data_IF_996694146127
#
_entry.id   IF_996694146127
#
_cell.length_a   1.000
_cell.length_b   1.000
_cell.length_c   1.000
_cell.angle_alpha   90.00
_cell.angle_beta   90.00
_cell.angle_gamma   90.00
#
_symmetry.space_group_name_H-M   'P 1'
#
loop_
_entity.id
_entity.type
_entity.pdbx_description
1 polymer ?
#
# COMPACT_ATOMS: atom_id res chain seq x y z
N UNK A 1 18.96 -25.98 -21.92
CA UNK A 1 19.64 -25.01 -21.17
C UNK A 1 18.94 -24.00 -20.68
N UNK A 2 18.41 -22.98 -21.52
CA UNK A 2 17.83 -22.08 -21.63
C UNK A 2 16.65 -22.18 -20.34
N UNK A 3 15.65 -22.92 -20.78
CA UNK A 3 14.55 -23.00 -19.85
C UNK A 3 14.71 -23.86 -18.24
N UNK A 4 15.85 -24.32 -17.88
CA UNK A 4 15.97 -24.51 -17.18
C UNK A 4 17.05 -23.36 -15.82
N UNK A 5 17.58 -22.11 -16.50
CA UNK A 5 18.07 -20.90 -16.37
C UNK A 5 16.35 -20.21 -15.76
N UNK A 6 15.33 -20.48 -16.93
CA UNK A 6 14.34 -19.51 -16.43
C UNK A 6 13.77 -20.05 -15.45
N UNK A 7 13.42 -21.42 -14.99
CA UNK A 7 13.25 -21.78 -13.66
C UNK A 7 13.93 -21.31 -12.37
N UNK A 8 15.00 -21.07 -12.59
CA UNK A 8 15.77 -20.57 -11.38
C UNK A 8 15.70 -18.99 -11.25
N UNK A 9 14.89 -18.85 -12.42
CA UNK A 9 14.71 -16.64 -12.10
C UNK A 9 13.29 -16.59 -11.29
N UNK A 10 12.65 -17.87 -10.98
CA UNK A 10 11.27 -17.59 -9.97
C UNK A 10 11.12 -17.35 -8.84
N UNK A 11 12.47 -17.35 -8.11
CA UNK A 11 13.08 -17.13 -6.87
C UNK A 11 13.58 -15.07 -6.73
N UNK A 12 12.52 -14.37 -7.44
CA UNK A 12 12.79 -13.32 -6.83
C UNK A 12 12.40 -13.46 -5.60
N UNK A 13 13.62 -14.01 -4.71
CA UNK A 13 12.93 -13.85 -3.41
C UNK A 13 13.40 -12.22 -2.60
N UNK A 14 12.01 -12.41 -1.59
CA UNK A 14 11.98 -11.10 -0.88
C UNK A 14 13.58 -11.14 -0.47
N UNK A 15 13.46 -9.12 -1.40
CA UNK A 15 14.86 -8.56 -1.08
C UNK A 15 15.02 -8.30 0.79
N UNK A 16 16.03 -9.01 0.67
CA UNK A 16 16.37 -9.00 2.25
C UNK A 16 17.68 -8.31 2.91
N UNK A 17 16.73 -7.33 3.67
CA UNK A 17 17.53 -6.36 4.06
C UNK A 17 18.54 -6.25 4.97
N UNK A 18 19.02 -6.01 5.47
CA UNK A 18 20.43 -6.42 6.26
C UNK A 18 20.66 -5.38 7.43
N UNK A 19 19.48 -4.11 7.70
CA UNK A 19 19.02 -3.05 8.83
C UNK A 19 17.94 -2.29 8.52
N UNK A 20 17.55 -1.94 9.36
CA UNK A 20 16.59 -1.21 9.47
C UNK A 20 16.23 0.04 10.11
N UNK A 21 16.22 1.14 9.86
CA UNK A 21 16.03 2.36 10.31
C UNK A 21 14.69 3.60 10.50
N UNK A 22 14.30 4.30 11.79
CA UNK A 22 13.29 4.33 12.08
C UNK A 22 14.07 6.33 11.54
N UNK A 23 13.12 7.49 11.52
CA UNK A 23 13.36 8.37 11.52
C UNK A 23 11.66 9.34 11.49
N UNK A 24 11.78 10.49 11.88
CA UNK A 24 10.65 11.00 11.16
C UNK A 24 10.45 11.21 9.80
N UNK A 25 9.17 12.08 9.76
CA UNK A 25 8.69 11.62 7.88
C UNK A 25 8.62 12.94 7.93
N UNK A 26 8.70 13.83 6.58
CA UNK A 26 8.15 15.34 6.55
C UNK A 26 6.89 15.62 5.50
N UNK A 27 6.21 16.51 6.07
CA UNK A 27 4.51 16.33 5.19
C UNK A 27 4.62 16.31 3.79
N UNK A 28 6.11 16.41 3.03
CA UNK A 28 5.74 15.51 1.54
C UNK A 28 5.83 14.20 1.45
N UNK A 29 6.85 13.82 2.53
CA UNK A 29 6.75 12.13 2.55
C UNK A 29 5.83 11.25 3.20
N UNK A 30 4.74 11.93 3.79
CA UNK A 30 3.28 11.16 4.23
C UNK A 30 2.80 11.68 2.92
N UNK A 31 2.55 12.58 2.32
CA UNK A 31 1.75 13.09 1.28
C UNK A 31 2.15 11.88 -0.09
N UNK A 32 3.13 11.70 0.11
CA UNK A 32 3.91 11.01 -0.80
C UNK A 32 3.55 9.19 -0.83
N UNK A 33 3.39 8.64 0.44
CA UNK A 33 2.80 7.43 0.62
C UNK A 33 1.33 7.54 0.87
N UNK A 34 0.46 8.57 0.88
CA UNK A 34 -0.67 8.73 0.69
C UNK A 34 -1.70 8.61 -1.22
N UNK A 35 -2.65 7.80 -0.81
CA UNK A 35 -3.42 7.17 -1.86
C UNK A 35 -4.65 8.44 -2.17
N UNK A 36 -4.91 8.82 -1.43
CA UNK A 36 -5.91 9.99 -0.94
C UNK A 36 -6.58 10.59 0.17
N UNK A 37 -6.98 11.76 0.23
CA UNK A 37 -7.35 12.83 1.50
C UNK A 37 -8.75 12.25 2.20
N UNK A 38 -8.83 11.90 3.18
CA UNK A 38 -10.31 11.20 3.87
C UNK A 38 -10.95 12.47 4.41
N UNK A 39 -11.97 13.20 3.72
CA UNK A 39 -12.73 14.43 4.18
C UNK A 39 -13.63 14.02 5.10
N UNK A 40 -14.26 13.05 5.17
CA UNK A 40 -15.15 12.70 5.99
C UNK A 40 -15.32 11.56 6.89
N UNK A 41 -15.96 11.44 8.11
CA UNK A 41 -15.97 10.27 8.95
C UNK A 41 -16.61 9.49 8.93
N UNK A 42 -17.28 9.90 7.66
CA UNK A 42 -17.92 8.55 7.33
C UNK A 42 -17.38 6.81 7.02
N UNK A 43 -18.11 5.83 7.14
CA UNK A 43 -17.45 4.35 6.93
C UNK A 43 -17.86 3.83 5.90
N UNK A 44 -19.00 3.30 5.97
CA UNK A 44 -19.90 2.32 5.38
C UNK A 44 -21.78 2.70 5.22
N UNK A 45 -22.55 2.62 4.08
CA UNK A 45 -23.44 2.92 3.94
C UNK A 45 -24.09 1.93 5.51
N UNK A 46 -25.18 2.41 5.61
CA UNK A 46 -26.05 1.19 6.72
C UNK A 46 -27.31 0.48 5.50
N UNK A 47 -27.82 0.89 4.74
CA UNK A 47 -28.76 0.24 3.99
C UNK A 47 -27.75 -0.53 2.84
N UNK A 48 -26.33 -0.04 2.36
CA UNK A 48 -26.12 -0.65 0.89
C UNK A 48 -24.79 -1.19 1.07
N UNK A 49 -24.03 -1.35 2.59
CA UNK A 49 -22.91 -1.54 2.85
C UNK A 49 -21.74 -0.84 1.91
N UNK A 50 -21.74 -0.09 1.29
CA UNK A 50 -20.95 -0.17 -0.28
C UNK A 50 -20.03 1.29 1.10
N UNK A 51 -18.79 1.46 1.06
CA UNK A 51 -17.88 2.92 0.97
C UNK A 51 -18.78 4.25 0.70
N UNK A 52 -17.93 4.76 2.17
CA UNK A 52 -18.94 7.00 1.05
C UNK A 52 -17.80 7.42 0.70
N UNK A 53 -18.12 7.91 0.18
CA UNK A 53 -16.97 8.57 -0.84
C UNK A 53 -16.39 9.62 -0.06
N UNK A 54 -15.40 9.55 -0.53
CA UNK A 54 -14.26 10.56 1.05
C UNK A 54 -14.36 10.05 2.10
N UNK A 55 -15.03 9.38 2.65
CA UNK A 55 -14.51 8.28 3.67
C UNK A 55 -13.17 7.00 3.98
N UNK A 56 -13.14 6.94 4.98
CA UNK A 56 -12.24 6.31 5.93
C UNK A 56 -12.30 5.00 4.49
N UNK A 57 -13.16 4.35 4.22
CA UNK A 57 -13.28 3.01 2.99
C UNK A 57 -13.49 3.20 1.75
N UNK A 58 -13.02 4.28 1.60
CA UNK A 58 -13.07 4.96 -0.15
C UNK A 58 -12.54 4.23 -1.21
N UNK A 59 -13.43 3.84 -1.95
CA UNK A 59 -12.44 3.35 -3.21
C UNK A 59 -12.37 3.57 -4.55
#
# INVERSE_FOLDING_TARGET
>A
MKALLDLFKQTSGEEQFDAIKIGLASPEKIRSWSFGEVRKPETINYRTFKPERDGLFCA
#
